data_IF_881996736716
#
_entry.id   IF_881996736716
#
_cell.length_a   1.000
_cell.length_b   1.000
_cell.length_c   1.000
_cell.angle_alpha   90.00
_cell.angle_beta   90.00
_cell.angle_gamma   90.00
#
_symmetry.space_group_name_H-M   'P 1'
#
loop_
_entity.id
_entity.type
_entity.pdbx_description
1 polymer ?
#
# COMPACT_ATOMS: atom_id res chain seq x y z
N UNK A 1 8.68 34.71 13.20
CA UNK A 1 9.19 33.75 13.76
C UNK A 1 9.51 32.58 12.94
N UNK A 2 10.96 32.25 12.49
CA UNK A 2 11.68 32.02 11.54
C UNK A 2 11.67 30.42 11.48
N UNK A 3 10.85 29.47 10.44
CA UNK A 3 10.85 28.28 10.46
C UNK A 3 12.77 27.82 10.06
N UNK A 4 13.12 26.93 11.16
CA UNK A 4 14.34 26.38 10.55
C UNK A 4 14.33 24.68 10.12
N UNK A 5 14.02 25.36 9.05
CA UNK A 5 14.67 23.88 7.97
C UNK A 5 15.19 23.55 8.17
N UNK A 6 15.62 22.40 8.81
CA UNK A 6 16.94 21.29 9.11
C UNK A 6 16.68 20.45 7.67
N UNK A 7 17.48 20.79 6.82
CA UNK A 7 18.04 20.27 6.09
C UNK A 7 18.34 18.48 6.11
N UNK A 8 17.71 17.52 5.68
CA UNK A 8 17.90 16.23 5.66
C UNK A 8 19.26 15.87 5.07
N UNK A 9 20.06 15.39 5.51
CA UNK A 9 21.23 15.56 4.59
C UNK A 9 20.91 14.23 3.82
N UNK A 10 21.09 14.41 2.31
CA UNK A 10 20.82 13.76 1.48
C UNK A 10 22.16 12.29 1.76
N UNK A 11 21.90 10.96 2.30
CA UNK A 11 22.49 9.99 2.46
C UNK A 11 22.95 9.34 0.80
N UNK A 12 23.75 9.08 0.81
CA UNK A 12 24.35 8.86 -0.33
C UNK A 12 23.88 6.99 -0.77
N UNK A 13 23.51 6.90 -2.04
CA UNK A 13 22.54 5.55 -2.45
C UNK A 13 23.42 4.53 -1.55
N UNK A 14 23.03 3.57 -1.02
CA UNK A 14 23.42 2.31 -1.04
C UNK A 14 23.84 1.59 -1.64
N UNK A 15 24.20 0.04 -1.78
CA UNK A 15 25.15 -0.95 -2.51
C UNK A 15 23.02 -1.65 -2.85
N UNK A 16 22.26 -1.57 -1.85
CA UNK A 16 21.07 -2.01 -2.21
C UNK A 16 20.61 -1.16 -3.75
N UNK A 17 20.39 -0.03 -3.68
CA UNK A 17 19.75 0.57 -4.65
C UNK A 17 20.24 0.61 -6.04
N UNK A 18 21.04 0.39 -6.33
CA UNK A 18 21.80 -0.09 -7.19
C UNK A 18 21.16 -1.72 -8.20
N UNK A 19 20.48 -2.63 -7.32
CA UNK A 19 19.78 -3.38 -7.59
C UNK A 19 18.42 -3.77 -7.93
N UNK A 20 17.81 -2.21 -7.88
CA UNK A 20 16.62 -1.75 -8.67
C UNK A 20 16.13 -1.15 -9.36
N UNK A 21 16.91 -0.32 -9.78
CA UNK A 21 17.41 0.55 -10.45
C UNK A 21 17.53 1.99 -9.75
N UNK A 22 17.55 3.27 -10.98
CA UNK A 22 18.15 4.78 -9.63
C UNK A 22 16.81 4.70 -8.89
N UNK A 23 16.77 5.15 -7.70
CA UNK A 23 15.16 5.53 -6.74
C UNK A 23 15.15 7.15 -8.09
N UNK A 24 13.88 7.28 -7.92
CA UNK A 24 13.46 8.47 -8.55
C UNK A 24 13.01 9.25 -7.86
N UNK A 25 12.45 8.81 -6.79
CA UNK A 25 11.67 9.31 -5.19
C UNK A 25 12.47 9.20 -3.94
N UNK A 26 13.10 10.31 -2.94
CA UNK A 26 13.47 9.85 -1.83
C UNK A 26 12.17 10.05 -0.68
N UNK A 27 11.83 9.49 0.28
CA UNK A 27 11.03 9.41 1.23
C UNK A 27 11.52 8.81 2.33
N UNK A 28 10.89 10.11 3.76
CA UNK A 28 11.95 9.76 5.26
C UNK A 28 11.41 8.49 5.08
N UNK A 29 11.87 7.65 5.94
CA UNK A 29 11.34 6.58 6.40
C UNK A 29 11.89 6.43 8.53
N UNK A 30 11.06 5.93 9.02
CA UNK A 30 11.39 6.26 10.32
C UNK A 30 10.79 4.56 11.00
N UNK A 31 11.95 3.94 11.05
CA UNK A 31 11.14 2.85 11.58
C UNK A 31 11.24 2.64 13.54
N UNK A 32 9.77 2.10 13.46
CA UNK A 32 9.28 2.00 15.03
C UNK A 32 10.00 0.81 15.57
N UNK A 33 10.70 0.20 15.27
CA UNK A 33 10.70 -1.14 15.55
C UNK A 33 12.41 -2.05 14.77
N UNK A 34 13.20 -1.17 16.36
CA UNK A 34 15.10 -1.80 15.63
C UNK A 34 15.22 -3.03 15.30
N UNK A 35 14.22 -4.19 15.35
CA UNK A 35 14.50 -5.23 14.68
C UNK A 35 14.06 -5.86 13.73
N UNK A 36 13.21 -4.72 12.73
CA UNK A 36 12.50 -5.52 11.78
C UNK A 36 13.58 -4.84 10.42
N UNK A 37 13.59 -5.63 9.46
CA UNK A 37 14.06 -4.82 8.00
C UNK A 37 13.23 -3.74 7.81
N UNK A 38 13.72 -2.45 6.82
CA UNK A 38 13.19 -2.11 6.37
C UNK A 38 11.95 -2.11 5.11
N UNK A 39 11.24 -1.54 4.85
CA UNK A 39 10.52 -1.41 3.71
C UNK A 39 11.72 -1.99 2.17
N UNK A 40 11.34 -2.79 1.32
CA UNK A 40 11.95 -3.08 0.47
C UNK A 40 11.64 -3.82 -1.11
N UNK A 41 11.96 -3.11 -2.09
CA UNK A 41 11.42 -4.11 -3.50
C UNK A 41 11.68 -5.23 -3.69
N UNK A 42 11.29 -6.53 -4.10
CA UNK A 42 12.28 -7.44 -3.94
C UNK A 42 12.60 -8.15 -5.26
N UNK A 43 12.32 -7.17 -6.65
CA UNK A 43 13.23 -7.68 -7.63
C UNK A 43 13.46 -6.47 -9.07
N UNK A 44 13.93 -5.71 -9.54
CA UNK A 44 14.47 -4.50 -10.75
C UNK A 44 12.90 -4.49 -11.26
N UNK A 45 12.45 -3.52 -10.77
CA UNK A 45 11.40 -2.92 -11.72
C UNK A 45 9.84 -3.18 -11.02
N UNK A 46 9.72 -4.10 -9.36
CA UNK A 46 8.85 -4.12 -8.83
C UNK A 46 8.26 -2.63 -8.59
N UNK A 47 6.82 -2.82 -8.51
CA UNK A 47 6.18 -1.67 -7.88
C UNK A 47 5.66 -1.40 -6.34
N UNK A 48 6.18 -2.27 -5.66
CA UNK A 48 5.70 -2.06 -4.49
C UNK A 48 7.30 -2.23 -3.70
N UNK A 49 7.08 -1.96 -2.44
CA UNK A 49 8.57 -2.15 -1.69
C UNK A 49 7.20 -3.18 -0.74
N UNK A 50 8.24 -4.11 0.02
CA UNK A 50 7.62 -5.35 0.53
C UNK A 50 7.52 -4.51 2.54
N UNK A 51 5.70 -4.62 3.11
CA UNK A 51 6.05 -4.52 4.17
C UNK A 51 5.73 -5.63 5.07
N UNK A 52 6.36 -5.76 6.01
CA UNK A 52 6.08 -6.82 7.27
C UNK A 52 5.37 -6.43 8.41
N UNK A 53 4.98 -7.64 9.19
CA UNK A 53 4.40 -7.69 10.11
C UNK A 53 5.65 -7.59 11.77
N UNK A 54 4.82 -6.41 12.41
CA UNK A 54 5.74 -6.31 13.47
C UNK A 54 5.04 -7.01 14.58
N UNK A 55 4.34 -7.86 14.86
CA UNK A 55 3.82 -8.80 15.35
C UNK A 55 3.04 -10.01 15.62
N UNK A 56 3.42 -11.12 16.01
CA UNK A 56 3.05 -12.78 15.58
C UNK A 56 1.11 -12.08 15.77
N UNK A 57 0.46 -12.85 14.82
CA UNK A 57 -0.89 -12.85 14.81
C UNK A 57 -1.37 -14.18 14.15
N UNK A 58 -2.54 -14.25 14.68
CA UNK A 58 -3.42 -15.70 14.08
C UNK A 58 -4.48 -15.13 13.41
N UNK A 59 -5.11 -15.55 12.60
CA UNK A 59 -6.27 -14.69 11.86
C UNK A 59 -7.01 -16.34 11.76
N UNK A 60 -7.96 -16.64 12.36
CA UNK A 60 -9.20 -17.44 12.34
C UNK A 60 -9.66 -17.06 10.70
N UNK A 61 -10.64 -18.22 10.37
CA UNK A 61 -11.18 -18.17 8.77
C UNK A 61 -12.23 -17.23 8.95
N UNK A 62 -13.00 -16.25 8.41
CA UNK A 62 -13.19 -15.06 8.54
C UNK A 62 -12.74 -13.69 9.58
N UNK A 63 -11.73 -13.87 10.11
CA UNK A 63 -10.75 -12.88 11.11
C UNK A 63 -10.34 -11.83 10.19
N UNK A 64 -10.50 -10.54 10.80
CA UNK A 64 -9.94 -9.65 10.66
C UNK A 64 -9.12 -9.21 11.34
N UNK A 65 -7.69 -8.84 11.43
CA UNK A 65 -7.07 -7.73 12.24
C UNK A 65 -6.70 -6.44 11.50
N UNK A 66 -5.95 -5.70 12.35
CA UNK A 66 -5.33 -4.30 12.22
C UNK A 66 -4.09 -5.16 12.50
N UNK A 67 -2.94 -5.11 11.80
CA UNK A 67 -1.44 -5.38 12.08
C UNK A 67 -0.64 -4.35 11.63
N UNK A 68 0.22 -3.94 12.91
CA UNK A 68 1.33 -2.79 12.44
C UNK A 68 2.14 -3.30 11.85
N UNK A 69 3.14 -2.54 11.27
CA UNK A 69 4.11 -2.67 10.22
C UNK A 69 5.28 -2.52 10.89
N UNK A 70 5.42 -1.54 11.79
CA UNK A 70 6.68 -1.35 12.55
C UNK A 70 7.44 0.34 11.66
N UNK A 71 6.78 1.02 10.45
CA UNK A 71 7.06 1.53 9.50
C UNK A 71 6.43 3.40 9.28
N UNK A 72 6.79 4.25 10.13
CA UNK A 72 6.23 5.69 9.44
C UNK A 72 6.83 5.95 8.17
N UNK A 73 6.40 7.15 7.32
CA UNK A 73 6.81 7.80 5.97
C UNK A 73 6.57 9.25 6.44
N UNK A 74 7.09 10.17 5.40
CA UNK A 74 6.48 11.00 5.00
C UNK A 74 7.14 11.02 3.58
N UNK A 75 6.13 11.01 3.30
CA UNK A 75 5.56 11.20 1.47
C UNK A 75 5.38 13.43 0.97
N UNK A 76 6.37 13.15 -0.19
CA UNK A 76 6.03 14.64 -0.16
C UNK A 76 4.82 14.92 -0.45
N UNK A 77 4.19 16.25 -0.69
CA UNK A 77 2.94 16.36 -1.16
C UNK A 77 2.85 16.37 -2.82
N UNK A 78 1.56 15.44 -3.07
CA UNK A 78 1.24 14.94 -4.57
C UNK A 78 1.45 14.15 -4.44
N UNK A 79 1.68 13.03 -3.70
CA UNK A 79 1.94 11.62 -3.71
C UNK A 79 1.02 10.93 -2.69
N UNK A 80 1.04 9.44 -2.86
CA UNK A 80 0.27 9.08 -2.25
C UNK A 80 0.70 7.54 -1.83
N UNK A 81 0.57 6.53 -0.75
CA UNK A 81 1.09 5.50 -0.67
C UNK A 81 -0.15 4.71 -1.01
N UNK A 82 -0.38 3.01 -1.69
CA UNK A 82 -0.97 2.50 -1.62
C UNK A 82 -0.67 1.32 -1.15
N UNK A 83 -1.21 0.74 -0.19
CA UNK A 83 -1.07 -0.92 0.14
C UNK A 83 -1.69 -1.84 0.17
N UNK A 84 -0.94 -2.91 -0.95
CA UNK A 84 -1.56 -3.86 -1.74
C UNK A 84 -1.63 -4.98 -1.02
N UNK A 85 -2.47 -6.09 -1.45
CA UNK A 85 -2.31 -7.55 -0.99
C UNK A 85 -1.12 -8.27 -1.90
N UNK A 86 -0.23 -8.86 -0.69
CA UNK A 86 0.81 -9.82 -1.96
C UNK A 86 0.17 -10.57 -2.34
N UNK A 87 0.12 -10.72 -4.10
CA UNK A 87 -0.14 -12.03 -4.42
C UNK A 87 -0.23 -14.08 -4.01
N UNK A 88 0.86 -13.50 -3.61
CA UNK A 88 1.27 -14.88 -3.40
C UNK A 88 0.14 -15.40 -2.05
N UNK A 89 0.44 -14.45 -1.16
CA UNK A 89 -0.64 -14.80 0.01
C UNK A 89 -2.09 -15.07 -0.13
N UNK A 90 -2.58 -13.92 -0.98
CA UNK A 90 -3.57 -14.02 -1.70
C UNK A 90 -3.87 -15.54 -2.59
N UNK A 91 -3.23 -15.52 -3.06
CA UNK A 91 -4.00 -17.05 -4.08
C UNK A 91 -3.13 -18.28 -2.91
N UNK A 92 -2.46 -18.79 -1.99
CA UNK A 92 -2.34 -19.63 -1.61
C UNK A 92 -2.93 -19.63 -0.04
N UNK A 93 -3.14 -18.88 0.90
CA UNK A 93 -3.76 -18.55 1.71
C UNK A 93 -5.32 -17.60 2.24
N UNK A 94 -5.71 -17.03 1.21
CA UNK A 94 -6.53 -16.70 1.33
C UNK A 94 -6.56 -15.09 1.69
N UNK A 95 -5.29 -14.49 2.16
CA UNK A 95 -4.79 -13.18 2.64
C UNK A 95 -4.88 -12.19 1.96
N UNK A 96 -6.05 -11.24 2.64
CA UNK A 96 -6.27 -9.87 1.56
C UNK A 96 -5.93 -8.97 2.52
N UNK A 97 -6.35 -7.28 1.70
CA UNK A 97 -6.46 -6.24 2.70
C UNK A 97 -7.69 -5.59 2.74
N UNK A 98 -8.64 -5.50 3.69
CA UNK A 98 -10.09 -5.14 3.81
C UNK A 98 -10.25 -4.22 3.04
N UNK A 99 -9.23 -3.03 3.25
CA UNK A 99 -9.26 -1.40 2.28
C UNK A 99 -8.58 -1.47 1.48
N UNK A 100 -8.51 -2.72 0.74
CA UNK A 100 -7.24 -2.56 -0.42
C UNK A 100 -7.86 -1.38 -1.82
N UNK A 101 -6.93 -1.13 -2.19
CA UNK A 101 -5.71 -0.54 -1.79
C UNK A 101 -5.89 0.26 -0.92
N UNK A 102 -5.22 0.35 0.40
CA UNK A 102 -5.09 0.92 1.49
C UNK A 102 -4.39 2.39 1.14
N UNK A 103 -5.49 3.45 1.57
CA UNK A 103 -4.69 4.89 1.43
C UNK A 103 -3.75 5.15 2.16
N UNK A 104 -2.77 5.67 2.58
CA UNK A 104 -1.69 6.67 3.03
C UNK A 104 -1.61 8.07 2.77
N UNK A 105 -2.15 8.79 3.22
CA UNK A 105 -1.95 10.08 3.04
C UNK A 105 -0.39 10.76 3.18
N UNK A 106 -0.05 12.09 2.48
CA UNK A 106 1.39 12.64 2.21
C UNK A 106 1.44 13.46 3.84
N UNK A 107 0.45 13.57 4.58
CA UNK A 107 0.53 14.14 5.63
C UNK A 107 0.52 13.13 6.90
N UNK A 108 0.07 11.93 6.67
CA UNK A 108 0.33 11.03 7.43
C UNK A 108 1.70 10.91 8.43
N UNK A 109 1.91 10.50 9.40
CA UNK A 109 3.29 10.24 10.02
C UNK A 109 3.15 9.31 11.56
N UNK A 110 1.84 8.61 11.10
CA UNK A 110 1.79 7.49 12.03
C UNK A 110 2.53 5.98 12.04
N UNK A 111 2.19 5.50 12.35
CA UNK A 111 2.37 3.68 11.84
C UNK A 111 1.55 3.59 11.12
N UNK A 112 2.30 2.83 9.84
CA UNK A 112 1.31 2.21 8.92
C UNK A 112 1.19 0.79 9.51
N UNK A 113 -0.46 0.64 9.51
CA UNK A 113 -0.84 -0.96 9.74
C UNK A 113 -1.63 -1.22 8.26
N UNK A 114 -1.85 -2.45 8.80
CA UNK A 114 -2.67 -3.36 7.78
C UNK A 114 -3.82 -4.21 8.23
N UNK A 115 -5.07 -3.61 7.64
CA UNK A 115 -6.58 -4.21 8.10
C UNK A 115 -5.98 -5.68 7.24
N UNK A 116 -4.91 -6.85 7.77
CA UNK A 116 -5.43 -7.95 7.00
C UNK A 116 -7.18 -9.08 7.50
N UNK A 117 -7.11 -9.66 6.24
CA UNK A 117 -8.59 -10.54 6.27
C UNK A 117 -7.97 -12.24 5.92
N UNK A 118 -8.43 -12.98 6.62
CA UNK A 118 -8.50 -14.52 6.34
C UNK A 118 -9.84 -14.38 5.59
N UNK A 119 -9.65 -14.58 4.13
CA UNK A 119 -10.32 -15.00 3.46
C UNK A 119 -11.01 -16.86 3.09
N UNK A 120 -10.35 -17.30 3.59
CA UNK A 120 -10.51 -19.02 3.62
C UNK A 120 -11.36 -18.98 4.96
N UNK A 121 -12.20 -20.38 4.47
CA UNK A 121 -12.98 -20.27 5.45
C UNK A 121 -12.92 -21.73 6.34
N UNK A 122 -11.77 -22.41 6.42
CA UNK A 122 -11.74 -23.93 7.03
C UNK A 122 -10.04 -23.32 7.83
N UNK A 123 -9.03 -22.90 7.29
CA UNK A 123 -7.93 -22.53 7.95
C UNK A 123 -7.26 -21.52 7.97
N UNK A 124 -7.06 -21.00 9.63
CA UNK A 124 -6.60 -20.22 10.16
C UNK A 124 -5.01 -19.43 9.55
N UNK A 125 -4.55 -18.11 9.14
CA UNK A 125 -3.32 -18.15 8.56
C UNK A 125 -2.36 -17.83 9.98
N UNK A 126 -1.28 -18.03 9.98
CA UNK A 126 -0.76 -18.01 11.21
C UNK A 126 0.17 -16.76 10.53
N UNK A 127 0.98 -15.54 10.80
CA UNK A 127 1.64 -14.97 10.69
C UNK A 127 3.08 -14.67 11.85
N UNK A 128 4.31 -14.54 11.49
CA UNK A 128 5.15 -14.25 12.34
C UNK A 128 5.68 -12.77 12.38
N UNK A 129 5.97 -12.40 13.35
CA UNK A 129 6.83 -11.36 13.39
C UNK A 129 7.86 -10.99 12.34
N UNK A 130 8.30 -10.10 11.39
CA UNK A 130 8.52 -10.55 9.91
C UNK A 130 8.52 -10.53 8.72
N UNK A 131 7.08 -11.47 9.00
CA UNK A 131 6.61 -11.96 7.78
C UNK A 131 6.17 -10.76 6.68
N UNK A 132 6.52 -10.70 5.24
CA UNK A 132 6.08 -9.41 4.53
C UNK A 132 4.43 -9.87 3.99
N UNK A 133 3.69 -8.80 4.48
CA UNK A 133 2.45 -9.38 4.47
C UNK A 133 1.36 -8.32 3.84
N UNK A 134 2.35 -7.56 3.46
CA UNK A 134 1.45 -6.47 2.26
C UNK A 134 2.55 -5.68 1.27
N UNK A 135 2.50 -5.02 0.33
CA UNK A 135 3.41 -4.03 -0.24
C UNK A 135 2.63 -2.60 -0.61
N UNK A 136 3.36 -1.63 -0.24
CA UNK A 136 3.69 -0.58 -0.54
C UNK A 136 3.74 0.23 -1.79
N UNK A 137 2.96 0.45 -2.98
CA UNK A 137 3.19 1.33 -4.02
C UNK A 137 2.92 2.87 -3.94
N UNK A 138 4.01 3.64 -4.35
CA UNK A 138 3.95 5.12 -4.05
C UNK A 138 3.97 5.81 -5.10
N UNK A 139 2.93 6.35 -5.77
CA UNK A 139 2.23 7.39 -6.71
C UNK A 139 1.93 8.68 -6.56
N UNK A 140 1.88 9.67 -7.94
CA UNK A 140 1.36 10.50 -8.15
C UNK A 140 0.10 10.72 -8.23
N UNK A 141 -0.37 12.33 -7.40
CA UNK A 141 -2.17 11.91 -7.06
C UNK A 141 -2.52 13.10 -7.19
N UNK A 142 -3.39 13.64 -8.04
CA UNK A 142 -3.89 15.04 -8.68
C UNK A 142 -4.78 15.59 -7.45
N UNK A 143 -4.63 16.95 -6.87
CA UNK A 143 -5.68 17.20 -5.84
C UNK A 143 -6.37 18.37 -7.28
N UNK A 144 -7.69 17.47 -7.20
CA UNK A 144 -8.67 17.62 -8.10
C UNK A 144 -9.32 19.33 -7.23
N UNK A 145 -10.34 20.55 -8.13
CA UNK A 145 -11.12 20.71 -8.06
C UNK A 145 -12.35 20.81 -8.79
N UNK A 146 -13.34 20.07 -7.50
CA UNK A 146 -14.94 20.40 -7.75
C UNK A 146 -15.14 21.42 -8.36
N UNK A 147 -15.84 21.44 -9.91
CA UNK A 147 -16.78 22.38 -9.80
C UNK A 147 -18.44 21.99 -10.48
N UNK A 148 -19.21 21.96 -9.25
CA UNK A 148 -20.78 21.96 -9.63
C UNK A 148 -21.39 22.23 -10.87
N UNK A 149 -21.94 21.31 -11.88
CA UNK A 149 -22.48 21.98 -13.15
C UNK A 149 -24.45 21.21 -12.97
N UNK A 150 -25.07 21.52 -13.88
CA UNK A 150 -26.24 21.07 -13.94
C UNK A 150 -26.29 19.85 -14.65
N UNK A 151 -25.41 19.43 -15.63
CA UNK A 151 -25.20 18.79 -16.63
C UNK A 151 -23.73 18.45 -17.19
N UNK A 152 -22.98 17.36 -17.12
CA UNK A 152 -21.69 16.61 -17.49
C UNK A 152 -21.58 16.33 -18.86
N UNK A 153 -20.49 16.93 -19.66
CA UNK A 153 -20.37 16.65 -21.23
C UNK A 153 -20.05 15.34 -21.68
N UNK A 154 -21.11 14.92 -22.81
CA UNK A 154 -21.38 13.61 -23.46
C UNK A 154 -19.58 12.88 -23.47
N UNK A 155 -19.97 11.38 -23.33
CA UNK A 155 -19.46 10.60 -23.40
C UNK A 155 -19.26 9.07 -24.16
N UNK A 156 -18.38 8.42 -24.97
CA UNK A 156 -18.56 7.34 -25.33
C UNK A 156 -19.45 6.61 -24.80
N UNK A 157 -18.90 6.27 -23.74
CA UNK A 157 -19.15 5.39 -22.22
C UNK A 157 -20.97 5.58 -21.65
N UNK A 158 -20.90 6.99 -21.77
CA UNK A 158 -22.09 7.27 -21.11
C UNK A 158 -22.22 7.00 -19.69
N UNK A 159 -23.79 6.62 -19.28
CA UNK A 159 -23.88 5.78 -17.69
C UNK A 159 -23.77 4.73 -17.90
N UNK A 160 -22.85 4.06 -18.90
CA UNK A 160 -22.79 2.24 -18.61
C UNK A 160 -21.70 2.11 -17.93
N UNK A 161 -21.99 1.24 -16.72
CA UNK A 161 -21.60 0.61 -15.85
C UNK A 161 -22.04 -0.56 -15.10
N UNK A 162 -21.35 -1.56 -14.10
CA UNK A 162 -21.42 -2.73 -13.60
C UNK A 162 -21.48 -3.86 -15.00
N UNK A 163 -20.65 -3.63 -15.69
CA UNK A 163 -20.76 -5.14 -16.44
C UNK A 163 -21.29 -4.73 -17.78
N UNK A 164 -21.65 -3.58 -17.73
CA UNK A 164 -22.21 -2.80 -19.54
C UNK A 164 -21.15 -3.43 -20.71
N UNK A 165 -20.17 -3.66 -20.36
CA UNK A 165 -19.17 -4.76 -21.92
C UNK A 165 -19.56 -6.23 -21.59
N UNK A 166 -20.30 -6.60 -21.16
CA UNK A 166 -20.45 -8.18 -20.91
C UNK A 166 -18.92 -8.94 -20.13
N UNK A 167 -19.15 -9.89 -20.20
CA UNK A 167 -18.74 -11.19 -19.55
C UNK A 167 -18.51 -12.43 -18.49
N UNK A 168 -19.55 -12.68 -18.44
CA UNK A 168 -20.33 -13.60 -17.20
C UNK A 168 -21.41 -13.81 -17.63
N UNK A 169 -22.12 -15.14 -17.78
CA UNK A 169 -23.41 -15.09 -18.50
C UNK A 169 -23.97 -14.46 -19.57
N UNK A 170 -24.69 -15.58 -20.71
CA UNK A 170 -25.26 -14.83 -22.01
C UNK A 170 -26.30 -14.55 -21.74
N UNK A 171 -27.05 -13.84 -22.67
CA UNK A 171 -28.36 -13.54 -22.22
C UNK A 171 -29.53 -14.47 -21.97
N UNK A 172 -30.63 -14.34 -20.78
CA UNK A 172 -31.55 -15.07 -20.57
C UNK A 172 -32.69 -14.65 -22.24
#
# INVERSE_FOLDING_TARGET
MTEENTAVASAAPTASDAAYGTPTLTVQLKMLDDGLEPPSYAHPGDAGADLRAREDVVLAPGERRLVPTGVSIALPDGFVALIHPRSGLATKHGLTVVNAPGTVDAGYRGEIAVTLLNTDRDKAIELRRGDRIAQMVIQRVEYARFLPVEELDGSVRGGGGFGSTGGFGGPA
#
